data_IF_044237919668
#
_entry.id   IF_044237919668
#
_cell.length_a   1.000
_cell.length_b   1.000
_cell.length_c   1.000
_cell.angle_alpha   90.00
_cell.angle_beta   90.00
_cell.angle_gamma   90.00
#
_symmetry.space_group_name_H-M   'P 1'
#
loop_
_entity.id
_entity.type
_entity.pdbx_description
1 polymer ?
#
# COMPACT_ATOMS: atom_id res chain seq x y z
N UNK A 1 -32.08 16.53 14.29
CA UNK A 1 -31.91 14.67 14.79
C UNK A 1 -31.84 15.05 15.99
N UNK A 2 -32.62 14.34 16.97
CA UNK A 2 -32.82 14.78 18.35
C UNK A 2 -30.87 13.67 18.95
N UNK A 3 -30.29 14.55 19.67
CA UNK A 3 -29.24 14.14 20.48
C UNK A 3 -29.60 12.70 21.43
N UNK A 4 -29.29 11.85 20.85
CA UNK A 4 -29.03 10.47 21.77
C UNK A 4 -27.79 10.88 22.64
N UNK A 5 -28.29 11.34 23.62
CA UNK A 5 -27.36 11.51 25.06
C UNK A 5 -26.88 9.90 25.32
N UNK A 6 -26.04 9.55 24.87
CA UNK A 6 -24.83 8.13 25.42
C UNK A 6 -24.38 8.45 26.48
N UNK A 7 -24.33 7.32 26.93
CA UNK A 7 -24.22 7.51 28.61
C UNK A 7 -22.15 7.01 28.34
N UNK A 8 -21.54 8.32 27.65
CA UNK A 8 -20.72 8.39 27.67
C UNK A 8 -19.43 8.30 29.14
N UNK A 9 -18.49 7.57 29.22
CA UNK A 9 -17.94 7.60 30.21
C UNK A 9 -17.26 9.17 30.53
N UNK A 10 -17.27 9.36 31.76
CA UNK A 10 -16.33 10.37 31.78
C UNK A 10 -14.89 10.09 31.40
N UNK A 11 -14.34 9.34 31.19
CA UNK A 11 -12.52 9.24 30.60
C UNK A 11 -12.94 9.37 29.21
N UNK A 12 -13.74 8.87 28.53
CA UNK A 12 -14.41 8.97 26.94
C UNK A 12 -14.18 10.04 26.60
N UNK A 13 -15.14 10.90 27.43
CA UNK A 13 -15.15 12.48 27.23
C UNK A 13 -14.20 12.88 27.28
N UNK A 14 -13.19 13.16 28.13
CA UNK A 14 -11.97 13.21 28.50
C UNK A 14 -11.27 13.23 27.26
N UNK A 15 -11.58 11.99 26.56
CA UNK A 15 -10.52 11.99 25.44
C UNK A 15 -11.33 12.35 23.93
N UNK A 16 -11.84 12.59 23.93
CA UNK A 16 -12.98 13.46 22.66
C UNK A 16 -12.41 14.82 22.59
N UNK A 17 -12.57 15.23 24.07
CA UNK A 17 -12.30 16.66 24.14
C UNK A 17 -10.70 16.77 23.95
N UNK A 18 -9.74 16.08 24.33
CA UNK A 18 -8.42 16.02 23.97
C UNK A 18 -8.21 15.81 22.37
N UNK A 19 -9.03 15.08 22.05
CA UNK A 19 -8.83 14.87 20.50
C UNK A 19 -9.04 16.12 19.53
N UNK A 20 -10.76 16.41 20.05
CA UNK A 20 -10.35 17.70 19.87
C UNK A 20 -9.74 18.91 19.83
N UNK A 21 -9.39 19.42 20.76
CA UNK A 21 -8.16 20.45 21.23
C UNK A 21 -7.05 20.27 20.08
N UNK A 22 -6.28 19.17 20.18
CA UNK A 22 -5.45 18.76 19.16
C UNK A 22 -6.07 19.38 17.74
N UNK A 23 -6.83 18.73 17.23
CA UNK A 23 -7.42 19.00 16.10
C UNK A 23 -7.30 20.26 15.46
N UNK A 24 -8.50 21.22 16.52
CA UNK A 24 -8.16 22.40 16.78
C UNK A 24 -7.27 23.33 16.11
N UNK A 25 -6.43 23.07 17.22
CA UNK A 25 -4.94 23.65 17.14
C UNK A 25 -4.01 23.57 15.97
N UNK A 26 -4.14 22.31 15.33
CA UNK A 26 -3.70 22.15 13.73
C UNK A 26 -4.27 22.67 12.82
N UNK A 27 -5.75 22.83 13.00
CA UNK A 27 -6.22 23.49 11.92
C UNK A 27 -6.02 24.99 12.33
N UNK A 28 -5.96 25.59 12.94
CA UNK A 28 -6.13 27.00 13.80
C UNK A 28 -4.41 27.62 12.81
N UNK A 29 -3.56 26.56 12.95
CA UNK A 29 -2.03 26.28 12.29
C UNK A 29 -1.97 26.32 10.76
N UNK A 30 -3.06 25.45 10.50
CA UNK A 30 -2.82 25.32 8.78
C UNK A 30 -3.37 26.90 8.29
N UNK A 31 -4.63 26.90 9.13
CA UNK A 31 -5.63 28.21 8.25
C UNK A 31 -4.74 29.69 8.75
N UNK A 32 -3.85 29.79 9.65
CA UNK A 32 -2.98 30.62 10.00
C UNK A 32 -1.71 31.19 8.56
N UNK A 33 -1.58 29.68 8.02
CA UNK A 33 0.06 29.91 7.33
C UNK A 33 -0.99 29.56 5.81
N UNK A 34 -1.93 29.52 5.76
CA UNK A 34 -2.21 29.58 4.51
C UNK A 34 -3.60 30.66 4.27
N UNK A 35 -3.50 31.58 4.96
CA UNK A 35 -4.21 33.10 4.57
C UNK A 35 -3.29 34.16 4.76
N UNK A 36 -2.05 33.66 5.05
CA UNK A 36 -1.23 34.84 4.79
C UNK A 36 -0.47 35.54 3.94
N UNK A 37 -0.67 36.53 3.95
CA UNK A 37 -0.87 37.30 2.20
C UNK A 37 0.85 37.20 1.52
N UNK A 38 1.74 37.37 2.93
CA UNK A 38 3.19 37.24 2.81
C UNK A 38 3.78 36.53 2.79
N UNK A 39 3.43 35.01 2.61
CA UNK A 39 4.19 33.58 2.44
C UNK A 39 4.95 33.86 1.06
N UNK A 40 4.48 34.44 0.52
CA UNK A 40 5.85 34.29 -0.96
C UNK A 40 6.62 35.22 -0.97
N UNK A 41 7.10 35.77 -0.27
CA UNK A 41 8.12 36.67 0.22
C UNK A 41 9.07 35.91 1.51
N UNK A 42 8.35 35.41 1.77
CA UNK A 42 9.13 34.29 2.94
C UNK A 42 10.54 33.09 2.40
N UNK A 43 10.33 32.42 1.19
CA UNK A 43 11.13 31.74 0.87
C UNK A 43 10.62 30.68 0.73
N UNK A 44 9.69 30.15 1.83
CA UNK A 44 8.60 29.32 1.53
C UNK A 44 7.75 28.92 0.36
N UNK A 45 8.18 29.76 -0.97
CA UNK A 45 7.57 29.32 -1.82
C UNK A 45 6.75 28.14 -2.56
N UNK A 46 5.72 28.40 -2.53
CA UNK A 46 4.90 27.12 -3.08
C UNK A 46 3.51 26.05 -1.80
N UNK A 47 3.50 25.03 -1.93
CA UNK A 47 2.70 24.06 -1.19
C UNK A 47 2.38 24.51 0.54
N UNK A 48 2.06 24.21 1.38
CA UNK A 48 2.22 24.13 2.56
C UNK A 48 2.97 22.87 3.28
N UNK A 49 3.86 22.86 4.01
CA UNK A 49 4.88 22.34 4.47
C UNK A 49 3.57 21.62 5.38
N UNK A 50 3.60 19.82 5.62
CA UNK A 50 2.93 19.35 6.69
C UNK A 50 4.18 18.84 7.02
N UNK A 51 4.30 18.51 8.41
CA UNK A 51 5.29 17.96 9.41
C UNK A 51 4.88 16.53 9.12
N UNK A 52 2.87 16.49 9.44
CA UNK A 52 2.65 14.87 9.72
C UNK A 52 3.10 14.50 8.38
N UNK A 53 2.73 14.57 7.24
CA UNK A 53 3.01 14.03 5.66
C UNK A 53 4.21 14.01 5.69
N UNK A 54 5.14 14.71 6.03
CA UNK A 54 6.68 14.64 5.64
C UNK A 54 7.12 13.48 6.52
N UNK A 55 6.66 13.31 8.11
CA UNK A 55 6.79 12.10 8.70
C UNK A 55 6.19 11.09 8.39
N UNK A 56 5.31 10.87 7.79
CA UNK A 56 4.84 9.86 7.12
C UNK A 56 5.85 9.33 5.57
N UNK A 57 5.59 10.06 5.08
CA UNK A 57 6.86 9.87 3.58
C UNK A 57 8.21 9.15 4.27
N UNK A 58 9.12 9.98 5.16
CA UNK A 58 10.24 9.57 6.18
C UNK A 58 10.06 8.11 6.59
N UNK A 59 8.88 8.13 7.30
CA UNK A 59 8.84 6.83 7.66
C UNK A 59 8.24 5.35 6.24
N UNK A 60 7.72 5.50 5.62
CA UNK A 60 7.91 4.85 4.07
C UNK A 60 9.26 4.87 3.81
N UNK A 61 10.18 5.31 3.12
CA UNK A 61 11.33 5.75 2.89
C UNK A 61 12.13 4.85 3.69
N UNK A 62 12.34 5.05 5.31
CA UNK A 62 13.15 4.05 6.06
C UNK A 62 12.07 2.81 6.48
N UNK A 63 11.72 2.09 6.42
CA UNK A 63 10.73 0.78 5.99
C UNK A 63 11.60 -0.58 6.29
N UNK A 64 12.73 -0.28 5.80
CA UNK A 64 13.77 -1.74 5.64
C UNK A 64 14.52 -0.95 6.49
N UNK A 65 14.87 0.00 7.49
CA UNK A 65 16.12 -0.07 9.12
C UNK A 65 15.08 -0.06 10.03
N UNK A 66 13.59 -0.71 9.70
CA UNK A 66 13.00 -0.68 11.12
C UNK A 66 12.25 -2.24 10.66
N UNK A 67 13.03 -3.15 9.64
CA UNK A 67 12.38 -4.36 9.56
C UNK A 67 12.98 -5.47 10.60
N UNK A 68 12.21 -5.99 11.14
CA UNK A 68 12.59 -7.24 11.63
C UNK A 68 12.25 -8.71 11.20
N UNK A 69 13.21 -9.51 10.87
CA UNK A 69 13.03 -10.86 10.83
C UNK A 69 11.89 -11.42 11.51
N UNK A 70 10.77 -11.90 11.56
CA UNK A 70 9.65 -12.49 12.74
C UNK A 70 9.47 -13.67 11.92
N UNK A 71 8.64 -14.74 12.75
CA UNK A 71 8.88 -16.14 11.75
C UNK A 71 7.40 -15.62 11.28
N UNK A 72 6.18 -15.18 11.23
CA UNK A 72 5.43 -13.79 10.85
C UNK A 72 5.39 -13.86 9.45
N UNK A 73 6.81 -12.38 9.27
CA UNK A 73 7.36 -11.80 7.84
C UNK A 73 7.58 -12.58 7.66
N UNK A 74 8.92 -13.88 7.62
CA UNK A 74 9.53 -14.53 7.32
C UNK A 74 8.49 -15.48 5.94
N UNK A 75 7.54 -16.36 6.61
CA UNK A 75 6.62 -16.68 6.03
C UNK A 75 5.44 -15.98 4.86
N UNK A 76 5.11 -14.68 5.71
CA UNK A 76 4.85 -14.10 4.55
C UNK A 76 5.69 -13.64 2.96
N UNK A 77 6.73 -13.59 3.57
CA UNK A 77 7.86 -13.55 2.51
C UNK A 77 8.03 -14.39 1.31
N UNK A 78 8.39 -15.28 2.62
CA UNK A 78 8.27 -17.06 1.24
C UNK A 78 6.95 -17.00 0.64
N UNK A 79 6.22 -17.16 1.39
CA UNK A 79 4.55 -17.23 0.45
C UNK A 79 4.31 -16.37 -0.37
N UNK A 80 5.20 -14.96 -0.42
CA UNK A 80 4.04 -14.26 -1.22
C UNK A 80 5.03 -14.27 -2.59
N UNK A 81 6.39 -14.98 -2.46
CA UNK A 81 7.49 -15.10 -3.60
C UNK A 81 7.88 -16.19 -3.96
N UNK A 82 8.01 -17.41 -3.51
CA UNK A 82 8.47 -18.57 -3.92
C UNK A 82 7.21 -19.18 -4.05
N UNK A 83 5.98 -18.96 -3.60
CA UNK A 83 4.40 -19.88 -3.98
C UNK A 83 4.16 -19.23 -5.08
N UNK A 84 4.31 -18.28 -5.92
CA UNK A 84 3.96 -17.35 -7.48
C UNK A 84 5.13 -18.21 -8.71
N UNK A 85 6.20 -18.34 -7.90
CA UNK A 85 7.36 -18.86 -8.89
C UNK A 85 7.24 -20.54 -9.31
N UNK A 86 7.12 -20.77 -8.08
CA UNK A 86 6.77 -22.57 -8.21
C UNK A 86 5.54 -22.67 -8.75
N UNK A 87 4.41 -21.87 -8.89
CA UNK A 87 2.91 -22.32 -8.90
C UNK A 87 3.18 -22.00 -10.79
N UNK A 88 3.50 -20.83 -11.12
CA UNK A 88 4.18 -20.50 -12.34
C UNK A 88 4.59 -21.16 -13.04
N UNK A 89 5.73 -21.85 -12.74
CA UNK A 89 6.73 -23.02 -13.35
C UNK A 89 5.76 -24.15 -13.53
N UNK A 90 5.17 -24.60 -12.08
CA UNK A 90 4.32 -26.11 -12.71
C UNK A 90 3.07 -26.00 -13.46
N UNK A 91 2.59 -24.73 -13.49
CA UNK A 91 1.87 -24.29 -14.87
C UNK A 91 2.13 -24.55 -16.03
N UNK A 92 3.35 -23.43 -16.46
CA UNK A 92 3.84 -23.75 -17.66
C UNK A 92 4.37 -25.12 -18.25
N UNK A 93 5.05 -25.50 -17.36
CA UNK A 93 5.31 -27.16 -17.52
C UNK A 93 4.63 -28.30 -18.08
N UNK A 94 3.47 -28.08 -17.13
CA UNK A 94 2.34 -28.74 -17.40
C UNK A 94 1.52 -28.97 -18.91
N UNK A 95 1.27 -26.99 -18.78
CA UNK A 95 0.74 -26.44 -20.26
C UNK A 95 1.74 -27.18 -21.55
N UNK A 96 2.86 -27.16 -21.28
CA UNK A 96 3.97 -27.48 -22.32
C UNK A 96 3.99 -28.77 -23.01
N UNK A 97 4.06 -29.77 -21.77
CA UNK A 97 3.85 -31.08 -21.61
C UNK A 97 2.58 -31.66 -22.19
N UNK A 98 1.64 -31.48 -21.79
CA UNK A 98 0.39 -31.46 -22.64
C UNK A 98 0.11 -31.09 -24.38
N UNK A 99 0.98 -29.68 -24.71
CA UNK A 99 0.85 -29.80 -26.04
C UNK A 99 1.79 -30.33 -26.56
N UNK A 100 3.48 -30.55 -26.32
CA UNK A 100 3.86 -31.90 -26.67
C UNK A 100 3.27 -32.85 -27.03
N UNK A 101 2.77 -33.53 -25.98
CA UNK A 101 1.97 -34.53 -25.86
C UNK A 101 0.96 -34.65 -27.24
N UNK A 102 0.27 -33.85 -27.51
CA UNK A 102 -0.90 -33.65 -28.76
C UNK A 102 -0.03 -34.14 -29.80
N UNK A 103 1.02 -32.90 -30.06
CA UNK A 103 1.91 -32.99 -30.68
C UNK A 103 2.36 -34.25 -31.49
N UNK A 104 3.25 -34.97 -30.07
CA UNK A 104 3.55 -36.46 -31.18
C UNK A 104 2.74 -37.70 -30.91
N UNK A 105 1.33 -37.34 -30.32
CA UNK A 105 -0.11 -38.48 -30.52
C UNK A 105 -0.44 -38.64 -32.23
N UNK A 106 -0.28 -36.88 -32.90
CA UNK A 106 -0.64 -36.42 -33.75
C UNK A 106 -1.84 -35.89 -34.18
N UNK A 107 -2.73 -35.52 -32.69
CA UNK A 107 -4.03 -34.84 -32.27
C UNK A 107 -4.32 -33.81 -32.79
N UNK A 108 -2.95 -33.18 -33.07
CA UNK A 108 -3.16 -31.69 -34.26
C UNK A 108 -2.06 -31.95 -35.45
N UNK A 109 -2.96 -31.45 -36.09
CA UNK A 109 -2.67 -31.48 -37.26
C UNK A 109 -1.36 -30.71 -37.67
N UNK A 110 -0.67 -30.86 -38.36
CA UNK A 110 0.76 -29.91 -38.89
C UNK A 110 1.02 -28.50 -39.09
N UNK A 111 -0.31 -28.48 -39.56
CA UNK A 111 -0.88 -26.74 -40.52
C UNK A 111 -1.06 -26.26 -39.29
N UNK A 112 -1.35 -26.78 -37.99
CA UNK A 112 -2.38 -26.03 -36.88
C UNK A 112 -1.08 -25.73 -35.84
N UNK A 113 -0.24 -26.24 -35.86
CA UNK A 113 1.07 -26.24 -34.81
C UNK A 113 1.39 -24.58 -34.74
N UNK A 114 1.91 -23.48 -33.83
CA UNK A 114 2.28 -23.08 -33.24
C UNK A 114 3.96 -23.02 -33.67
N UNK A 115 4.34 -22.00 -33.85
CA UNK A 115 5.89 -21.50 -34.24
C UNK A 115 6.26 -23.14 -34.95
N UNK A 116 5.99 -23.39 -36.54
CA UNK A 116 6.44 -24.26 -37.35
C UNK A 116 7.54 -23.96 -37.86
N UNK A 117 7.83 -22.69 -38.36
CA UNK A 117 8.57 -22.00 -39.34
C UNK A 117 9.63 -20.74 -39.01
N UNK A 118 9.88 -20.72 -37.49
CA UNK A 118 11.12 -19.90 -36.41
C UNK A 118 11.36 -20.86 -35.72
#
# INVERSE_FOLDING_TARGET
>A
MADKQYDVSAKEKRLVETYAKRRLALREEYIKQITNPHRHGAGEGGILFDSGIQRFMSMRATEYDHFRATPKTSLYGLCSIVLPMLAFGYLLKTSRDAQEHKYRTGQVAYKDRRFKFI
#
